data_IF_750138900612
#
_entry.id   IF_750138900612
#
_cell.length_a   1.000
_cell.length_b   1.000
_cell.length_c   1.000
_cell.angle_alpha   90.00
_cell.angle_beta   90.00
_cell.angle_gamma   90.00
#
_symmetry.space_group_name_H-M   'P 1'
#
loop_
_entity.id
_entity.type
_entity.pdbx_description
1 polymer ?
#
# COMPACT_ATOMS: atom_id res chain seq x y z
N UNK A 1 -17.98 -20.58 -31.86
CA UNK A 1 -18.67 -19.82 -30.79
C UNK A 1 -17.09 -18.58 -30.61
N UNK A 2 -16.52 -17.19 -31.15
CA UNK A 2 -15.03 -16.69 -30.81
C UNK A 2 -15.80 -16.37 -29.69
N UNK A 3 -14.94 -16.55 -28.71
CA UNK A 3 -15.00 -15.64 -27.21
C UNK A 3 -14.30 -14.37 -27.71
N UNK A 4 -14.46 -13.45 -28.04
CA UNK A 4 -13.83 -11.51 -28.26
C UNK A 4 -13.05 -11.42 -27.36
N UNK A 5 -13.71 -11.54 -25.60
CA UNK A 5 -12.87 -10.59 -24.74
C UNK A 5 -12.91 -11.12 -23.67
N UNK A 6 -11.75 -12.58 -23.86
CA UNK A 6 -11.81 -13.09 -22.51
C UNK A 6 -10.02 -12.92 -22.50
N UNK A 7 -10.09 -11.68 -21.37
CA UNK A 7 -9.20 -10.88 -20.54
C UNK A 7 -8.94 -9.54 -21.11
N UNK A 8 -7.99 -8.85 -20.12
CA UNK A 8 -7.50 -7.80 -20.16
C UNK A 8 -6.10 -7.69 -20.31
N UNK A 9 -5.82 -7.12 -21.18
CA UNK A 9 -4.36 -6.66 -21.24
C UNK A 9 -3.40 -5.88 -19.86
N UNK A 10 -2.47 -6.23 -19.15
CA UNK A 10 -1.31 -5.81 -18.77
C UNK A 10 -1.48 -4.22 -19.27
N UNK A 11 -1.82 -3.52 -17.92
CA UNK A 11 -1.45 -1.75 -18.22
C UNK A 11 -0.32 -1.65 -18.35
N UNK A 12 0.77 -2.18 -17.85
CA UNK A 12 2.52 -2.11 -17.62
C UNK A 12 2.69 -1.76 -19.20
N UNK A 13 4.14 -0.77 -19.27
CA UNK A 13 4.40 -0.68 -20.74
C UNK A 13 5.08 -1.54 -21.27
N UNK A 14 6.05 -2.29 -20.38
CA UNK A 14 6.79 -3.42 -20.77
C UNK A 14 6.18 -4.93 -21.01
N UNK A 15 4.99 -5.10 -20.25
CA UNK A 15 4.32 -6.66 -20.55
C UNK A 15 3.27 -6.00 -21.09
N UNK A 16 2.98 -6.75 -22.61
CA UNK A 16 1.96 -7.20 -23.02
C UNK A 16 0.89 -8.54 -22.97
N UNK A 17 1.11 -8.68 -21.40
CA UNK A 17 0.31 -10.56 -21.66
C UNK A 17 -1.08 -10.22 -21.51
N UNK A 18 -1.68 -10.87 -21.86
CA UNK A 18 -3.16 -11.33 -21.70
C UNK A 18 -3.43 -11.64 -20.41
N UNK A 19 -3.89 -10.99 -19.43
CA UNK A 19 -4.59 -12.24 -18.35
C UNK A 19 -5.85 -11.78 -18.36
N UNK A 20 -6.76 -13.29 -18.10
CA UNK A 20 -7.90 -13.78 -17.83
C UNK A 20 -8.69 -13.11 -15.96
N UNK A 21 -7.56 -12.88 -15.74
CA UNK A 21 -8.22 -12.11 -14.29
C UNK A 21 -7.02 -11.54 -14.00
N UNK A 22 -7.75 -9.72 -14.14
CA UNK A 22 -7.01 -8.80 -14.47
C UNK A 22 -7.34 -8.56 -12.79
N UNK A 23 -6.17 -7.89 -12.56
CA UNK A 23 -6.27 -7.57 -10.99
C UNK A 23 -5.95 -6.09 -11.44
N UNK A 24 -7.04 -5.25 -10.43
CA UNK A 24 -7.28 -3.48 -10.36
C UNK A 24 -6.61 -3.50 -9.33
N UNK A 25 -5.56 -2.24 -10.00
CA UNK A 25 -4.96 -1.14 -9.08
C UNK A 25 -5.60 -0.69 -7.95
N UNK A 26 -5.76 -0.64 -6.82
CA UNK A 26 -6.44 0.47 -5.78
C UNK A 26 -6.11 1.83 -5.83
N UNK A 27 -4.54 2.04 -6.01
CA UNK A 27 -4.34 3.34 -6.16
C UNK A 27 -4.26 3.86 -7.52
N UNK A 28 -3.75 2.89 -8.70
CA UNK A 28 -3.88 4.22 -10.18
C UNK A 28 -5.03 3.66 -10.60
N UNK A 29 -5.98 2.56 -10.30
CA UNK A 29 -7.23 2.10 -11.00
C UNK A 29 -6.98 1.19 -12.35
N UNK A 30 -6.13 0.68 -12.53
CA UNK A 30 -5.48 0.17 -13.75
C UNK A 30 -5.48 -1.39 -13.13
N UNK A 31 -5.66 -1.63 -14.67
CA UNK A 31 -5.55 -3.24 -14.52
C UNK A 31 -4.26 -3.85 -14.87
N UNK A 32 -4.17 -4.88 -14.17
CA UNK A 32 -2.45 -5.45 -14.31
C UNK A 32 -2.42 -7.03 -14.20
N UNK A 33 -1.39 -8.06 -14.79
CA UNK A 33 -1.31 -8.99 -14.41
C UNK A 33 -0.86 -9.71 -12.91
N UNK A 34 -0.71 -10.95 -12.76
CA UNK A 34 -0.33 -11.70 -11.63
C UNK A 34 1.26 -10.99 -11.38
N UNK A 35 2.09 -10.70 -12.06
CA UNK A 35 3.00 -10.71 -11.97
C UNK A 35 3.94 -8.76 -11.64
N UNK A 36 2.63 -8.35 -12.65
CA UNK A 36 2.43 -6.47 -12.30
C UNK A 36 1.61 -6.29 -11.53
N UNK A 37 0.91 -6.59 -10.95
CA UNK A 37 -0.09 -6.32 -9.58
C UNK A 37 0.52 -5.44 -8.49
N UNK A 38 1.55 -5.59 -8.18
CA UNK A 38 2.44 -4.82 -7.03
C UNK A 38 2.61 -3.78 -7.61
N UNK A 39 2.64 -2.74 -6.39
CA UNK A 39 2.64 -0.82 -7.00
C UNK A 39 4.07 -0.90 -7.08
N UNK A 40 5.38 -1.49 -7.14
CA UNK A 40 6.19 -1.67 -7.45
C UNK A 40 6.92 -1.96 -9.07
N UNK A 41 5.82 -3.19 -9.01
CA UNK A 41 6.28 -3.97 -10.44
C UNK A 41 5.83 -3.04 -11.10
N UNK A 42 4.31 -2.38 -11.25
CA UNK A 42 4.14 -1.10 -12.32
C UNK A 42 4.78 -0.05 -12.01
N UNK A 43 5.53 0.50 -11.47
CA UNK A 43 6.00 1.61 -10.75
C UNK A 43 4.80 2.45 -10.58
N UNK A 44 4.04 2.38 -9.95
CA UNK A 44 2.83 3.09 -9.65
C UNK A 44 2.60 4.52 -9.47
N UNK A 45 2.24 5.38 -10.45
CA UNK A 45 2.35 6.76 -9.71
C UNK A 45 1.53 7.21 -8.28
N UNK A 46 0.86 6.63 -7.91
CA UNK A 46 -0.06 6.88 -7.01
C UNK A 46 0.58 5.72 -5.79
N UNK A 47 1.47 4.72 -5.49
CA UNK A 47 1.97 4.28 -4.41
C UNK A 47 2.16 4.91 -3.36
N UNK A 48 2.51 5.79 -3.18
CA UNK A 48 2.69 6.96 -2.45
C UNK A 48 2.10 7.72 -1.63
N UNK A 49 0.53 7.48 -2.15
CA UNK A 49 -1.00 7.33 -1.55
C UNK A 49 -1.31 5.96 -0.31
N UNK A 50 -0.24 4.90 -0.31
CA UNK A 50 -0.93 3.79 0.35
C UNK A 50 0.56 3.06 1.17
N UNK A 51 1.72 4.22 0.63
CA UNK A 51 2.65 4.44 1.70
C UNK A 51 2.33 4.97 3.20
N UNK A 52 1.39 3.84 3.64
CA UNK A 52 1.47 4.38 5.14
C UNK A 52 2.81 3.92 6.34
N UNK A 53 3.42 4.89 6.37
CA UNK A 53 4.48 5.09 7.69
C UNK A 53 4.34 4.87 9.08
N UNK A 54 4.48 3.48 9.71
CA UNK A 54 3.99 3.36 10.73
C UNK A 54 5.08 4.11 11.84
N UNK A 55 5.17 5.08 12.44
CA UNK A 55 6.12 5.70 13.51
C UNK A 55 5.97 4.70 14.99
N UNK A 56 7.40 3.96 15.40
CA UNK A 56 7.61 3.62 16.26
C UNK A 56 8.07 4.93 17.18
N UNK A 57 7.66 4.65 18.50
CA UNK A 57 7.07 5.39 19.76
C UNK A 57 9.37 4.93 20.30
N UNK A 58 9.87 5.46 20.71
CA UNK A 58 11.32 5.81 20.65
C UNK A 58 11.54 5.14 22.67
N UNK A 59 10.22 4.87 23.50
CA UNK A 59 10.64 4.86 24.72
C UNK A 59 10.40 3.55 24.87
N UNK A 60 8.90 2.96 24.19
CA UNK A 60 8.49 1.54 24.09
C UNK A 60 8.65 0.75 23.19
N UNK A 61 9.20 1.05 21.85
CA UNK A 61 9.34 0.70 20.65
C UNK A 61 8.09 -0.19 19.81
N UNK A 62 6.69 0.51 20.91
CA UNK A 62 5.51 -0.04 20.40
C UNK A 62 5.32 0.56 18.57
N UNK A 63 4.81 0.17 17.88
CA UNK A 63 4.70 0.76 16.21
C UNK A 63 3.02 1.18 16.90
N UNK A 64 3.05 2.78 16.68
CA UNK A 64 1.98 4.23 17.18
C UNK A 64 1.09 4.13 15.76
N UNK A 65 0.23 3.44 15.28
CA UNK A 65 -1.23 3.57 13.94
C UNK A 65 -1.44 4.54 14.37
N UNK A 66 -1.29 5.30 12.97
CA UNK A 66 -1.31 6.94 12.89
C UNK A 66 -2.68 7.32 12.18
N UNK A 67 -3.52 7.94 12.45
CA UNK A 67 -5.00 8.34 11.36
C UNK A 67 -4.70 8.93 10.30
N UNK A 68 -5.41 8.62 9.35
CA UNK A 68 -5.32 9.72 7.92
C UNK A 68 -5.63 10.91 8.25
N UNK A 69 -4.63 11.56 8.22
CA UNK A 69 -4.89 13.10 8.31
C UNK A 69 -3.79 13.36 9.85
N UNK A 70 -3.87 12.96 10.53
CA UNK A 70 -2.70 13.13 11.96
C UNK A 70 -0.85 13.15 11.59
N UNK A 71 -0.09 14.02 11.99
CA UNK A 71 0.94 13.75 11.95
C UNK A 71 1.77 12.58 12.56
N UNK A 72 3.04 11.52 12.09
CA UNK A 72 2.96 10.65 13.19
C UNK A 72 3.51 11.49 14.45
N UNK A 73 4.62 12.94 14.87
CA UNK A 73 4.70 13.19 15.91
C UNK A 73 3.57 13.70 16.82
N UNK A 74 2.50 13.40 16.61
CA UNK A 74 0.92 14.40 17.03
C UNK A 74 0.85 12.78 17.24
N UNK A 75 0.81 11.75 17.13
CA UNK A 75 0.33 10.53 17.24
C UNK A 75 1.14 9.56 18.19
N UNK A 76 2.80 9.80 18.02
CA UNK A 76 3.36 9.24 18.56
C UNK A 76 3.91 10.44 20.24
N UNK A 77 3.46 11.51 19.97
CA UNK A 77 3.09 12.30 21.67
C UNK A 77 2.27 11.82 22.56
N UNK A 78 1.27 12.08 21.84
CA UNK A 78 -0.73 11.10 22.46
C UNK A 78 -0.25 10.00 23.12
N UNK A 79 0.24 9.10 22.27
CA UNK A 79 0.81 7.73 23.07
C UNK A 79 1.48 7.79 24.24
N UNK A 80 2.68 8.69 24.06
CA UNK A 80 3.96 9.09 25.00
C UNK A 80 3.15 9.76 26.39
N UNK A 81 2.24 10.44 26.12
CA UNK A 81 1.29 11.01 27.21
C UNK A 81 0.14 10.04 27.94
N UNK A 82 -0.45 9.14 27.20
CA UNK A 82 -1.31 8.23 27.41
C UNK A 82 -1.36 7.06 27.84
N UNK A 83 -0.57 6.27 27.22
CA UNK A 83 -0.45 5.11 26.83
C UNK A 83 0.94 4.32 26.92
N UNK A 84 2.22 4.87 27.15
CA UNK A 84 3.49 4.38 26.65
C UNK A 84 4.10 3.87 28.12
N UNK A 85 3.58 2.75 27.84
CA UNK A 85 4.59 1.88 29.01
C UNK A 85 5.92 1.65 28.67
N UNK A 86 6.54 2.20 29.66
CA UNK A 86 8.26 1.72 29.37
C UNK A 86 8.25 0.44 29.52
N UNK A 87 9.48 0.39 28.25
CA UNK A 87 10.21 -1.01 28.02
C UNK A 87 9.94 -2.15 29.18
N UNK A 88 9.37 -3.23 29.84
CA UNK A 88 9.82 -4.06 30.93
C UNK A 88 11.68 -4.35 30.76
N UNK A 89 12.15 -4.26 31.99
CA UNK A 89 13.62 -4.59 31.88
C UNK A 89 13.89 -6.10 31.82
#
# INVERSE_FOLDING_TARGET
MEFPDLGKHCSERTCKQLNFLPVTCDACKQDFCKDHFSYTAHECPFAFKKDVQVPVCPLCDVPIPVRRGETPDVAVGEHIDRDCAPRPG
#
